data_IF_459040648469
#
_entry.id   IF_459040648469
#
_cell.length_a   1.000
_cell.length_b   1.000
_cell.length_c   1.000
_cell.angle_alpha   90.00
_cell.angle_beta   90.00
_cell.angle_gamma   90.00
#
_symmetry.space_group_name_H-M   'P 1'
#
loop_
_entity.id
_entity.type
_entity.pdbx_description
1 polymer ?
#
# COMPACT_ATOMS: atom_id res chain seq x y z
N UNK A 1 9.21 1.16 -17.30
CA UNK A 1 9.24 1.17 -15.83
C UNK A 1 7.95 2.31 -16.10
N UNK A 2 6.62 1.73 -14.64
CA UNK A 2 5.73 2.43 -14.63
C UNK A 2 5.64 2.77 -13.04
N UNK A 3 5.67 3.20 -12.82
CA UNK A 3 4.93 4.45 -11.73
C UNK A 3 3.84 4.46 -11.29
N UNK A 4 3.23 3.17 -10.32
CA UNK A 4 1.81 3.38 -9.96
C UNK A 4 1.88 3.92 -8.73
N UNK A 5 0.86 4.75 -8.16
CA UNK A 5 0.18 5.54 -7.46
C UNK A 5 -1.14 5.88 -7.16
N UNK A 6 -1.75 5.49 -5.58
CA UNK A 6 -2.79 5.30 -5.50
C UNK A 6 -3.39 6.53 -4.85
N UNK A 7 -4.40 7.17 -4.60
CA UNK A 7 -4.78 7.88 -4.41
C UNK A 7 -4.36 8.15 -2.82
N UNK A 8 -3.94 9.12 -2.18
CA UNK A 8 -3.59 9.35 -1.00
C UNK A 8 -5.40 9.18 0.32
N UNK A 9 -4.83 8.47 1.32
CA UNK A 9 -6.06 7.87 2.41
C UNK A 9 -5.39 8.67 3.60
N UNK A 10 -6.57 9.12 3.50
CA UNK A 10 -6.88 9.81 5.10
C UNK A 10 -6.76 9.13 6.07
N UNK A 11 -6.40 8.79 7.25
CA UNK A 11 -6.35 8.03 7.81
C UNK A 11 -5.72 8.91 10.10
N UNK A 12 -6.74 8.22 10.51
CA UNK A 12 -6.56 8.25 11.99
C UNK A 12 -5.60 7.59 12.44
N UNK A 13 -4.94 7.58 13.78
CA UNK A 13 -4.07 6.56 14.55
C UNK A 13 -4.57 4.82 14.17
N UNK A 14 -4.11 4.30 13.94
CA UNK A 14 -4.90 2.93 13.64
C UNK A 14 -4.30 2.19 12.91
N UNK A 15 -4.92 0.63 12.28
CA UNK A 15 -4.55 -0.17 11.47
C UNK A 15 -5.40 0.57 10.15
N UNK A 16 -4.78 0.25 8.93
CA UNK A 16 -5.45 0.53 7.73
C UNK A 16 -5.14 -0.84 6.80
N UNK A 17 -5.96 -1.29 6.17
CA UNK A 17 -5.92 -2.78 4.83
C UNK A 17 -6.39 -2.19 3.56
N UNK A 18 -5.47 -2.09 3.03
CA UNK A 18 -5.21 -1.79 1.46
C UNK A 18 -5.30 -3.12 0.79
N UNK A 19 -5.93 -2.98 0.17
CA UNK A 19 -5.89 -4.35 -1.27
C UNK A 19 -5.41 -3.78 -2.99
N UNK A 20 -4.67 -4.35 -3.75
CA UNK A 20 -3.86 -3.86 -4.81
C UNK A 20 -4.01 -5.56 -5.82
N UNK A 21 -4.89 -4.97 -6.99
CA UNK A 21 -5.28 -5.57 -8.09
C UNK A 21 -4.36 -6.46 -9.07
N UNK A 22 -2.98 -5.82 -9.05
CA UNK A 22 -1.49 -5.39 -9.93
C UNK A 22 -0.95 -6.62 -9.74
N UNK A 23 -1.52 -7.84 -9.27
CA UNK A 23 -0.63 -9.28 -8.74
C UNK A 23 -0.61 -10.21 -9.67
N UNK A 24 -1.19 -9.79 -10.97
CA UNK A 24 -0.96 -10.81 -12.05
C UNK A 24 -0.40 -11.40 -13.37
N UNK A 25 0.01 -9.88 -14.09
CA UNK A 25 0.84 -9.45 -14.90
C UNK A 25 1.93 -8.95 -14.73
N UNK A 26 2.35 -8.19 -13.82
CA UNK A 26 3.16 -6.99 -13.46
C UNK A 26 4.17 -7.66 -12.21
N UNK A 27 5.01 -7.99 -12.47
CA UNK A 27 5.79 -8.15 -11.49
C UNK A 27 6.21 -6.65 -10.84
N UNK A 28 5.62 -6.44 -9.82
CA UNK A 28 6.27 -5.05 -8.72
C UNK A 28 7.47 -5.16 -8.24
N UNK A 29 8.76 -4.77 -8.41
CA UNK A 29 9.83 -5.03 -7.65
C UNK A 29 10.26 -4.04 -6.15
N UNK A 30 9.63 -3.26 -6.56
CA UNK A 30 9.31 -2.46 -5.07
C UNK A 30 8.11 -1.71 -4.26
N UNK A 31 7.51 -1.51 -3.38
CA UNK A 31 6.57 -0.47 -2.90
C UNK A 31 7.26 -0.26 -1.74
N UNK A 32 6.12 1.23 -1.92
CA UNK A 32 6.64 2.23 -0.63
C UNK A 32 5.40 2.86 0.07
N UNK A 33 5.29 2.55 1.53
CA UNK A 33 4.29 3.04 2.23
C UNK A 33 5.07 4.08 2.67
N UNK A 34 4.18 5.68 2.68
CA UNK A 34 4.91 6.82 3.62
C UNK A 34 4.12 7.85 3.64
N UNK A 35 3.80 8.41 4.94
CA UNK A 35 3.20 9.85 5.38
C UNK A 35 3.92 10.97 4.25
N UNK A 36 2.61 11.15 3.69
CA UNK A 36 2.54 12.60 3.06
C UNK A 36 2.81 14.03 3.64
N UNK A 37 2.45 13.96 5.02
CA UNK A 37 2.32 15.26 5.98
C UNK A 37 4.09 14.94 7.05
N UNK A 38 4.68 16.16 7.13
CA UNK A 38 6.18 16.24 8.18
C UNK A 38 5.69 15.77 9.41
N UNK A 39 6.51 14.97 9.88
CA UNK A 39 6.24 14.72 11.64
C UNK A 39 5.31 13.16 11.63
N UNK A 40 4.63 13.08 10.71
CA UNK A 40 4.17 11.30 10.81
C UNK A 40 5.10 10.46 10.47
N UNK A 41 4.62 9.36 10.81
CA UNK A 41 5.06 7.86 10.84
C UNK A 41 3.57 6.54 10.74
N UNK A 42 4.13 6.36 9.90
CA UNK A 42 3.84 4.90 9.80
C UNK A 42 4.30 3.51 9.73
N UNK A 43 3.77 2.21 10.16
CA UNK A 43 4.59 0.89 10.03
C UNK A 43 3.88 -0.13 9.04
N UNK A 44 4.38 -0.41 7.84
CA UNK A 44 3.59 -1.90 7.42
C UNK A 44 3.42 -2.97 8.34
N UNK A 45 2.58 -3.45 9.19
CA UNK A 45 2.96 -4.46 9.60
C UNK A 45 2.88 -5.99 9.25
N UNK A 46 2.12 -5.73 8.18
CA UNK A 46 1.70 -7.33 7.31
C UNK A 46 1.74 -6.72 6.33
N UNK A 47 2.17 -7.89 5.09
CA UNK A 47 2.00 -7.68 3.64
C UNK A 47 1.45 -9.37 3.41
N UNK A 48 0.50 -10.09 2.98
CA UNK A 48 0.38 -11.09 1.73
C UNK A 48 -0.37 -10.91 0.86
N UNK A 49 -0.32 -12.07 -0.13
CA UNK A 49 -0.57 -12.22 -1.60
C UNK A 49 -2.04 -13.54 -1.32
N UNK A 50 -3.13 -13.21 -1.93
CA UNK A 50 -4.31 -14.18 -2.23
C UNK A 50 -4.23 -14.28 -3.72
N UNK A 51 -4.79 -15.09 -4.28
CA UNK A 51 -5.17 -15.86 -5.50
C UNK A 51 -6.44 -16.57 -5.78
N UNK A 52 -6.81 -16.08 -7.10
CA UNK A 52 -8.72 -16.97 -7.37
C UNK A 52 -8.11 -18.18 -7.93
N UNK A 53 -8.99 -18.53 -8.81
CA UNK A 53 -9.28 -19.74 -9.87
C UNK A 53 -8.90 -18.77 -11.48
N UNK A 54 -8.75 -17.64 -11.32
CA UNK A 54 -8.95 -16.44 -12.82
C UNK A 54 -7.50 -16.24 -12.66
N UNK A 55 -6.52 -16.55 -11.42
CA UNK A 55 -5.60 -16.42 -11.73
C UNK A 55 -5.41 -15.10 -10.96
N UNK A 56 -6.48 -14.40 -10.77
CA UNK A 56 -6.36 -12.57 -10.07
C UNK A 56 -6.12 -12.85 -8.54
N UNK A 57 -4.38 -12.28 -8.77
CA UNK A 57 -3.66 -12.14 -7.32
C UNK A 57 -4.01 -10.91 -7.06
N UNK A 58 -4.31 -10.94 -5.37
CA UNK A 58 -4.48 -9.42 -5.01
C UNK A 58 -3.37 -9.33 -3.88
N UNK A 59 -2.62 -8.41 -3.86
CA UNK A 59 -1.85 -8.20 -3.07
C UNK A 59 -2.75 -6.80 -1.56
N UNK A 60 -2.45 -7.66 -0.35
CA UNK A 60 -3.20 -7.05 0.27
C UNK A 60 -1.77 -6.07 1.53
N UNK A 61 -1.92 -5.17 1.84
CA UNK A 61 -1.70 -4.14 3.02
C UNK A 61 -1.67 -3.88 4.24
N UNK A 62 -1.35 -4.23 5.34
CA UNK A 62 -1.64 -3.93 6.69
C UNK A 62 -0.66 -2.28 7.11
N UNK A 63 -1.18 -1.59 7.30
CA UNK A 63 -0.60 -0.63 7.69
C UNK A 63 -0.89 0.10 8.85
N UNK A 64 -0.20 0.89 9.82
CA UNK A 64 -0.24 1.09 11.22
C UNK A 64 0.23 2.93 10.80
N UNK A 65 -1.11 3.71 11.14
CA UNK A 65 -0.31 4.86 11.48
C UNK A 65 -0.54 5.32 13.04
N UNK A 66 1.31 5.40 13.33
CA UNK A 66 1.24 5.73 14.74
C UNK A 66 0.99 6.99 15.11
N UNK A 67 1.04 8.24 15.21
CA UNK A 67 0.62 9.05 15.19
C UNK A 67 -1.00 9.32 15.28
N UNK A 68 -1.50 10.38 16.57
CA UNK A 68 -2.32 10.46 17.08
C UNK A 68 -3.41 11.51 15.83
N UNK A 69 -2.72 12.56 15.27
CA UNK A 69 -3.28 13.01 14.21
C UNK A 69 -3.71 12.44 13.34
N UNK A 70 -4.87 12.86 12.43
CA UNK A 70 -5.13 12.28 11.20
C UNK A 70 -4.36 12.86 10.22
N UNK A 71 -3.76 11.84 9.01
CA UNK A 71 -2.51 11.95 8.19
C UNK A 71 -3.19 11.28 6.67
N UNK A 72 -2.22 11.73 5.75
CA UNK A 72 -2.68 11.07 4.78
C UNK A 72 -1.14 9.80 4.56
N UNK A 73 -1.94 8.85 3.90
CA UNK A 73 -0.69 7.69 4.26
C UNK A 73 -0.52 7.49 1.90
N UNK A 74 0.19 7.39 1.84
CA UNK A 74 0.52 7.29 0.57
C UNK A 74 1.19 5.71 -0.04
N UNK A 75 0.61 5.51 -1.08
CA UNK A 75 1.15 3.68 -1.42
C UNK A 75 1.62 4.03 -3.02
N UNK A 76 2.61 3.51 -3.19
CA UNK A 76 3.39 3.55 -4.65
C UNK A 76 3.98 2.27 -4.49
N UNK A 77 4.43 2.29 -5.97
CA UNK A 77 4.73 0.84 -6.63
C UNK A 77 5.40 1.11 -7.82
N UNK A 78 6.65 0.85 -7.75
CA UNK A 78 7.33 0.22 -9.25
C UNK A 78 7.00 -0.81 -9.95
N UNK A 79 6.35 -0.76 -11.23
CA UNK A 79 5.94 -2.27 -12.28
C UNK A 79 6.89 -2.05 -13.27
N UNK A 80 7.47 -3.19 -13.05
CA UNK A 80 8.44 -3.42 -14.43
C UNK A 80 7.95 -3.90 -15.25
N UNK A 81 8.58 -3.36 -16.81
CA UNK A 81 7.60 -3.55 -18.47
C UNK A 81 7.80 -5.78 -18.47
#
# INVERSE_FOLDING_TARGET
>A
MAFIQSEPVLQASGDTHWEWDYGDRDNYWGFSVRPYQANDACETIRTWVTSDNNLTQITHFMVRKLDSDPGLLRFTAIRLP
#
